data_IF_633984044056
#
_entry.id   IF_633984044056
#
_cell.length_a   1.000
_cell.length_b   1.000
_cell.length_c   1.000
_cell.angle_alpha   90.00
_cell.angle_beta   90.00
_cell.angle_gamma   90.00
#
_symmetry.space_group_name_H-M   'P 1'
#
loop_
_entity.id
_entity.type
_entity.pdbx_description
1 polymer ?
#
# COMPACT_ATOMS: atom_id res chain seq x y z
N UNK A 1 20.36 -33.01 7.44
CA UNK A 1 19.34 -32.28 6.44
C UNK A 1 18.05 -31.60 7.81
N UNK A 2 18.31 -30.13 7.24
CA UNK A 2 17.38 -29.64 7.88
C UNK A 2 16.36 -28.83 6.79
N UNK A 3 15.53 -28.96 6.49
CA UNK A 3 14.63 -28.31 6.22
C UNK A 3 13.17 -27.47 6.73
N UNK A 4 13.38 -26.44 7.32
CA UNK A 4 12.60 -25.70 7.78
C UNK A 4 12.34 -24.66 6.91
N UNK A 5 11.93 -24.57 6.11
CA UNK A 5 10.87 -23.25 5.03
C UNK A 5 9.98 -23.49 5.92
N UNK A 6 9.46 -22.33 6.45
CA UNK A 6 8.03 -21.88 7.03
C UNK A 6 7.03 -21.44 5.95
N UNK A 7 6.41 -22.62 5.78
CA UNK A 7 5.61 -23.14 4.52
C UNK A 7 3.80 -22.67 4.98
N UNK A 8 3.80 -21.15 4.69
CA UNK A 8 2.47 -20.67 4.04
C UNK A 8 2.68 -19.97 3.21
N UNK A 9 2.50 -20.16 1.86
CA UNK A 9 2.55 -19.00 0.58
C UNK A 9 0.92 -18.44 0.84
N UNK A 10 1.53 -17.33 1.14
CA UNK A 10 0.17 -15.76 1.25
C UNK A 10 -0.75 -16.15 0.27
N UNK A 11 -1.41 -16.23 -0.42
CA UNK A 11 -2.25 -16.14 -1.23
C UNK A 11 -2.42 -14.35 -1.72
N UNK A 12 -2.30 -14.18 -2.69
CA UNK A 12 -2.67 -13.11 -3.34
C UNK A 12 -3.64 -12.89 -4.19
N UNK A 13 -4.97 -12.04 -4.00
CA UNK A 13 -6.27 -11.81 -5.19
C UNK A 13 -6.22 -10.99 -5.38
N UNK A 14 -7.18 -10.40 -5.90
CA UNK A 14 -7.91 -8.91 -6.54
C UNK A 14 -9.58 -9.65 -5.69
N UNK A 15 -9.57 -8.33 -4.93
CA UNK A 15 -11.17 -8.72 -4.07
C UNK A 15 -11.89 -7.50 -4.75
N UNK A 16 -13.38 -8.42 -5.84
CA UNK A 16 -14.42 -7.59 -6.57
C UNK A 16 -15.22 -7.77 -5.91
N UNK A 17 -16.76 -6.52 -5.51
CA UNK A 17 -17.37 -5.83 -4.67
C UNK A 17 -18.10 -5.13 -5.87
N UNK A 18 -19.79 -6.26 -6.47
CA UNK A 18 -20.66 -5.44 -7.26
C UNK A 18 -20.18 -4.82 -8.57
N UNK A 19 -18.91 -5.84 -8.92
CA UNK A 19 -17.86 -5.46 -10.16
C UNK A 19 -16.81 -4.22 -10.38
N UNK A 20 -16.92 -3.86 -9.15
CA UNK A 20 -16.16 -2.83 -8.94
C UNK A 20 -14.51 -3.65 -7.81
N UNK A 21 -12.92 -3.43 -8.43
CA UNK A 21 -12.03 -4.03 -7.82
C UNK A 21 -11.86 -2.82 -6.82
N UNK A 22 -11.56 -3.46 -5.64
CA UNK A 22 -11.93 -3.03 -3.96
C UNK A 22 -10.41 -2.21 -3.63
N UNK A 23 -8.86 -3.03 -4.74
CA UNK A 23 -8.05 -2.15 -4.60
C UNK A 23 -8.19 -0.56 -5.29
N UNK A 24 -8.38 -0.61 -6.32
CA UNK A 24 -9.04 0.41 -7.13
C UNK A 24 -10.01 1.63 -5.99
N UNK A 25 -10.85 1.15 -5.17
CA UNK A 25 -11.56 1.77 -4.91
C UNK A 25 -10.84 2.81 -3.22
N UNK A 26 -10.13 1.62 -2.69
CA UNK A 26 -9.22 1.86 -1.52
C UNK A 26 -7.93 3.13 -1.72
N UNK A 27 -7.39 2.87 -2.72
CA UNK A 27 -6.48 4.05 -3.30
C UNK A 27 -7.06 5.20 -4.04
N UNK A 28 -8.08 5.45 -4.32
CA UNK A 28 -8.57 6.86 -4.50
C UNK A 28 -9.54 7.12 -3.40
N UNK A 29 -10.19 6.19 -2.75
CA UNK A 29 -10.11 7.10 -0.66
C UNK A 29 -9.22 7.62 -0.18
N UNK A 30 -7.63 7.10 -1.20
CA UNK A 30 -6.33 7.49 0.00
C UNK A 30 -6.02 6.80 1.11
N UNK A 31 -6.82 5.55 1.17
CA UNK A 31 -6.68 4.40 1.85
C UNK A 31 -5.54 3.62 1.85
N UNK A 32 -4.72 3.37 0.76
CA UNK A 32 -3.95 2.68 0.48
C UNK A 32 -3.01 3.49 -0.56
N UNK A 33 -1.54 2.57 -0.83
CA UNK A 33 -0.85 2.96 -1.85
C UNK A 33 -0.95 2.02 -3.23
N UNK A 34 -0.28 2.18 -4.16
CA UNK A 34 -0.15 1.31 -5.21
C UNK A 34 1.50 1.26 -5.12
N UNK A 35 1.40 -0.14 -5.28
CA UNK A 35 2.42 -0.50 -5.56
C UNK A 35 3.50 -0.95 -6.38
N UNK A 36 3.97 0.04 -7.24
CA UNK A 36 4.68 0.01 -8.07
C UNK A 36 5.65 -0.86 -8.95
N UNK A 37 6.19 -1.65 -7.66
CA UNK A 37 7.14 -2.96 -7.75
C UNK A 37 6.33 -4.19 -8.32
N UNK A 38 4.98 -4.21 -8.14
CA UNK A 38 4.04 -5.26 -8.87
C UNK A 38 3.30 -5.14 -9.25
N UNK A 39 2.94 -3.55 -9.98
CA UNK A 39 1.70 -3.26 -10.33
C UNK A 39 1.97 -2.33 -10.95
N UNK A 40 1.57 -2.36 -12.69
CA UNK A 40 2.17 -1.13 -13.30
C UNK A 40 0.53 -0.39 -13.98
N UNK A 41 -0.36 -0.69 -13.09
CA UNK A 41 -1.40 -0.06 -13.76
C UNK A 41 -1.56 1.30 -13.36
N UNK A 42 -2.04 1.84 -14.50
CA UNK A 42 -2.18 3.07 -14.50
C UNK A 42 -3.29 4.23 -13.96
N UNK A 43 -4.55 2.91 -14.01
CA UNK A 43 -5.64 3.70 -13.40
C UNK A 43 -5.55 3.64 -11.71
N UNK A 44 -4.91 2.82 -11.02
CA UNK A 44 -3.97 2.61 -9.95
C UNK A 44 -2.93 4.19 -9.00
N UNK A 45 -2.48 4.23 -10.61
CA UNK A 45 -1.12 5.19 -10.27
C UNK A 45 -2.08 6.37 -10.93
N UNK A 46 -3.47 6.73 -11.21
CA UNK A 46 -3.70 8.09 -11.61
C UNK A 46 -4.74 8.38 -10.39
N UNK A 47 -5.88 7.15 -9.57
CA UNK A 47 -6.03 7.10 -8.88
C UNK A 47 -5.22 7.68 -7.23
N UNK A 48 -3.95 7.16 -6.97
CA UNK A 48 -3.36 7.79 -6.65
C UNK A 48 -2.86 8.93 -6.30
N UNK A 49 -2.79 9.23 -7.33
CA UNK A 49 -2.36 11.17 -7.68
C UNK A 49 -3.28 11.66 -7.04
N UNK A 50 -4.54 11.03 -7.65
CA UNK A 50 -5.70 12.32 -7.48
C UNK A 50 -5.90 12.13 -5.91
N UNK A 51 -5.71 10.80 -5.30
CA UNK A 51 -6.44 11.08 -3.63
C UNK A 51 -4.68 11.87 -2.59
N UNK A 52 -3.97 11.83 -3.45
CA UNK A 52 -2.91 12.58 -2.67
C UNK A 52 -3.04 14.32 -3.05
N UNK A 53 -3.40 14.55 -4.65
CA UNK A 53 -3.76 15.81 -4.58
C UNK A 53 -4.82 16.87 -3.48
N UNK A 54 -5.83 15.56 -3.76
CA UNK A 54 -6.94 16.08 -2.65
C UNK A 54 -6.74 15.91 -1.29
N UNK A 55 -5.19 15.54 -0.95
CA UNK A 55 -5.21 14.98 0.01
C UNK A 55 -5.99 14.21 1.22
N UNK A 56 -6.93 13.39 0.39
CA UNK A 56 -7.40 12.06 1.49
C UNK A 56 -6.98 11.40 2.08
N UNK A 57 -7.49 11.12 3.11
CA UNK A 57 -7.09 10.20 4.05
C UNK A 57 -5.75 10.00 4.36
N UNK A 58 -4.39 8.89 4.26
CA UNK A 58 -3.23 8.70 4.51
C UNK A 58 -2.79 9.94 4.43
N UNK A 59 -2.87 10.88 3.16
CA UNK A 59 -2.32 12.03 2.59
C UNK A 59 -2.67 13.07 3.33
N UNK A 60 -3.88 13.27 4.16
CA UNK A 60 -3.48 14.19 4.78
C UNK A 60 -2.77 14.62 5.85
N UNK A 61 -2.30 13.65 6.45
CA UNK A 61 -0.92 13.68 7.32
C UNK A 61 0.14 14.30 6.57
N UNK A 62 0.91 15.15 6.91
CA UNK A 62 2.19 15.33 6.13
C UNK A 62 3.81 13.90 6.35
N UNK A 63 3.35 13.41 7.86
CA UNK A 63 4.17 12.21 8.01
C UNK A 63 3.51 11.01 7.40
N UNK A 64 2.82 10.96 6.09
CA UNK A 64 2.35 9.23 5.62
C UNK A 64 3.93 8.86 4.94
N UNK A 65 3.91 7.77 5.65
CA UNK A 65 5.47 6.67 4.93
C UNK A 65 4.89 5.26 4.20
N UNK A 66 5.52 5.57 3.39
CA UNK A 66 5.01 4.01 1.97
C UNK A 66 5.66 3.23 3.20
N UNK A 67 4.58 1.67 2.93
CA UNK A 67 4.53 0.39 4.16
C UNK A 67 5.96 -0.13 3.75
N UNK A 68 6.72 0.18 2.61
CA UNK A 68 7.90 -0.55 2.18
C UNK A 68 9.27 0.50 2.45
N UNK A 69 8.86 1.64 2.49
CA UNK A 69 9.70 2.64 3.33
C UNK A 69 9.89 2.43 4.93
N UNK A 70 8.86 2.48 5.31
CA UNK A 70 8.87 2.45 6.79
C UNK A 70 9.62 0.75 7.00
N UNK A 71 9.54 -0.24 6.82
CA UNK A 71 9.87 -1.77 6.80
C UNK A 71 11.67 -1.44 6.96
N UNK A 72 11.87 -0.74 5.72
CA UNK A 72 13.69 -0.16 5.74
C UNK A 72 14.14 0.54 7.03
N UNK A 73 13.18 0.87 7.69
CA UNK A 73 13.68 1.86 8.88
C UNK A 73 14.14 0.63 10.13
N UNK A 74 15.29 1.30 11.50
CA UNK A 74 15.65 1.76 11.94
C UNK A 74 14.42 1.63 12.78
N UNK A 75 14.80 0.98 13.89
CA UNK A 75 13.76 1.43 15.42
C UNK A 75 13.57 2.92 15.93
N UNK A 76 15.05 3.57 15.73
CA UNK A 76 15.11 4.77 16.02
C UNK A 76 14.72 5.48 15.09
N UNK A 77 14.67 5.26 14.09
CA UNK A 77 14.21 6.11 12.73
C UNK A 77 12.52 5.95 12.84
N UNK A 78 11.61 4.88 12.96
CA UNK A 78 10.19 4.94 13.69
C UNK A 78 9.78 5.54 14.76
N UNK A 79 10.79 5.66 15.67
CA UNK A 79 10.32 6.04 17.10
C UNK A 79 9.91 7.68 16.50
N UNK A 80 11.19 8.42 15.54
CA UNK A 80 10.88 9.82 15.05
C UNK A 80 10.04 9.74 14.55
N UNK A 81 9.19 9.22 13.98
CA UNK A 81 7.94 9.32 12.75
C UNK A 81 6.92 9.36 14.12
N UNK A 82 6.79 8.80 15.24
CA UNK A 82 5.37 8.67 16.23
C UNK A 82 5.36 10.00 16.52
#
# INVERSE_FOLDING_TARGET
MNFAVSLAPHAIADVIIDGENLNSALVAAGLAWHYKRYSDDETLARAERDARAASLGLWSDPRHVAPWDWRKLSKDERDKLR
#
